data_IF_314250480622
#
_entry.id   IF_314250480622
#
_cell.length_a   1.000
_cell.length_b   1.000
_cell.length_c   1.000
_cell.angle_alpha   90.00
_cell.angle_beta   90.00
_cell.angle_gamma   90.00
#
_symmetry.space_group_name_H-M   'P 1'
#
loop_
_entity.id
_entity.type
_entity.pdbx_description
1 polymer ?
#
# COMPACT_ATOMS: atom_id res chain seq x y z
N UNK A 1 11.38 33.16 31.28
CA UNK A 1 10.70 33.57 29.93
C UNK A 1 10.55 32.36 29.31
N UNK A 2 9.40 31.96 29.17
CA UNK A 2 9.06 31.11 28.42
C UNK A 2 8.87 31.09 26.49
N UNK A 3 9.61 30.05 25.93
CA UNK A 3 9.96 29.97 24.42
C UNK A 3 8.77 29.57 24.23
N UNK A 4 7.67 30.30 24.19
CA UNK A 4 6.60 30.14 22.86
C UNK A 4 7.03 29.71 21.88
N UNK A 5 7.03 28.68 21.37
CA UNK A 5 7.30 28.84 19.42
C UNK A 5 5.94 28.80 19.29
N UNK A 6 5.57 30.20 18.91
CA UNK A 6 4.38 30.30 17.56
C UNK A 6 4.90 29.15 16.64
N UNK A 7 4.04 28.41 16.13
CA UNK A 7 3.88 27.21 15.24
C UNK A 7 2.70 28.11 14.54
N UNK A 8 2.70 29.14 14.13
CA UNK A 8 1.87 30.23 12.90
C UNK A 8 2.40 30.03 11.81
N UNK A 9 2.24 28.52 11.13
CA UNK A 9 2.46 28.83 9.63
C UNK A 9 1.48 27.67 9.21
N UNK A 10 0.14 28.01 9.13
CA UNK A 10 -1.11 27.37 8.50
C UNK A 10 -0.65 26.58 7.30
N UNK A 11 -0.05 25.51 6.74
CA UNK A 11 0.14 25.11 5.27
C UNK A 11 0.13 26.01 4.27
N UNK A 12 0.65 26.94 3.43
CA UNK A 12 0.09 27.43 2.22
C UNK A 12 -0.78 26.87 1.46
N UNK A 13 -1.40 27.60 0.87
CA UNK A 13 -2.38 26.93 -0.50
C UNK A 13 -1.92 25.68 -1.00
N UNK A 14 -1.01 26.35 -1.59
CA UNK A 14 0.50 25.51 -2.67
C UNK A 14 1.02 24.18 -1.85
N UNK A 15 1.11 23.99 -0.63
CA UNK A 15 1.81 23.16 0.05
C UNK A 15 0.28 21.65 -0.14
N UNK A 16 -0.55 22.37 0.37
CA UNK A 16 -2.04 21.16 -0.12
C UNK A 16 -2.14 20.78 -1.34
N UNK A 17 -1.81 21.77 -2.26
CA UNK A 17 -2.04 21.10 -3.68
C UNK A 17 -1.42 19.95 -3.83
N UNK A 18 0.10 20.21 -3.41
CA UNK A 18 1.21 19.42 -4.02
C UNK A 18 1.24 18.00 -2.89
N UNK A 19 0.87 17.98 -1.93
CA UNK A 19 0.47 17.18 -0.81
C UNK A 19 -0.83 16.06 -1.76
N UNK A 20 -1.57 16.84 -2.31
CA UNK A 20 -2.82 15.92 -2.46
C UNK A 20 -2.56 15.64 -4.02
N UNK A 21 -1.45 16.35 -4.94
CA UNK A 21 -1.09 15.33 -5.87
C UNK A 21 -0.24 14.56 -5.56
N UNK A 22 0.83 14.72 -5.09
CA UNK A 22 1.59 13.59 -4.72
C UNK A 22 0.91 12.64 -4.01
N UNK A 23 -0.02 12.37 -3.18
CA UNK A 23 -1.22 11.12 -2.84
C UNK A 23 -1.36 10.30 -4.31
N UNK A 24 -2.29 11.31 -4.92
CA UNK A 24 -2.69 10.68 -6.14
C UNK A 24 -1.90 10.24 -6.72
N UNK A 25 -0.95 10.64 -7.22
CA UNK A 25 0.21 9.72 -8.07
C UNK A 25 0.43 8.63 -7.41
N UNK A 26 0.61 8.45 -5.94
CA UNK A 26 1.10 7.43 -5.19
C UNK A 26 -0.03 6.33 -5.17
N UNK A 27 -1.66 6.89 -5.23
CA UNK A 27 -2.80 6.03 -5.21
C UNK A 27 -2.35 5.40 -7.02
N UNK A 28 -2.43 6.42 -7.82
CA UNK A 28 -2.60 5.63 -9.26
C UNK A 28 -1.44 4.89 -9.70
N UNK A 29 0.05 4.79 -9.45
CA UNK A 29 1.15 3.88 -9.18
C UNK A 29 0.76 2.01 -8.42
N UNK A 30 0.07 3.02 -7.24
CA UNK A 30 0.03 1.52 -6.72
C UNK A 30 -1.46 0.54 -7.41
N UNK A 31 -2.01 1.15 -8.16
CA UNK A 31 -3.39 0.44 -9.19
C UNK A 31 -2.52 0.08 -10.18
N UNK A 32 -1.81 0.40 -11.37
CA UNK A 32 -1.05 0.48 -12.16
C UNK A 32 -0.19 -0.95 -11.89
N UNK A 33 0.38 -0.68 -10.82
CA UNK A 33 1.13 -2.09 -10.31
C UNK A 33 0.25 -3.33 -10.14
N UNK A 34 -0.72 -3.35 -9.88
CA UNK A 34 -1.57 -4.01 -9.19
C UNK A 34 -1.93 -4.71 -10.37
N UNK A 35 -2.57 -3.99 -11.61
CA UNK A 35 -3.15 -4.11 -13.12
C UNK A 35 -1.83 -4.64 -14.34
N UNK A 36 -0.23 -4.29 -14.15
CA UNK A 36 0.59 -5.05 -14.58
C UNK A 36 1.02 -6.76 -13.80
N UNK A 37 0.76 -6.96 -12.64
CA UNK A 37 0.40 -8.27 -12.70
C UNK A 37 -0.62 -8.93 -12.34
N UNK A 38 -1.55 -8.58 -12.61
CA UNK A 38 -2.84 -9.00 -12.98
C UNK A 38 -2.57 -9.48 -14.62
N UNK A 39 -2.30 -8.43 -15.30
CA UNK A 39 -1.87 -8.79 -17.00
C UNK A 39 -1.24 -9.96 -17.24
N UNK A 40 -0.03 -9.86 -16.21
CA UNK A 40 0.64 -11.10 -16.25
C UNK A 40 0.31 -12.51 -16.17
N UNK A 41 -0.19 -12.47 -14.56
CA UNK A 41 -0.98 -13.55 -14.45
C UNK A 41 -2.20 -14.00 -15.34
N UNK A 42 -2.78 -13.48 -16.16
CA UNK A 42 -4.16 -14.10 -17.24
C UNK A 42 -3.24 -14.20 -18.28
N UNK A 43 -2.02 -14.04 -18.42
CA UNK A 43 -0.88 -14.11 -20.02
C UNK A 43 -0.89 -15.34 -19.59
N UNK A 44 -0.26 -15.94 -18.08
CA UNK A 44 0.02 -17.30 -18.03
C UNK A 44 -0.75 -17.95 -17.38
N UNK A 45 -1.84 -17.59 -17.70
CA UNK A 45 -3.15 -18.87 -16.96
C UNK A 45 -2.90 -18.93 -15.90
N UNK A 46 -2.33 -18.08 -14.76
CA UNK A 46 -2.56 -17.99 -13.13
C UNK A 46 -3.35 -17.68 -13.17
N UNK A 47 -4.74 -18.78 -12.58
CA UNK A 47 -6.00 -17.60 -12.16
C UNK A 47 -6.78 -17.70 -10.92
N UNK A 48 -5.73 -18.68 -10.35
CA UNK A 48 -5.97 -18.98 -8.39
C UNK A 48 -5.75 -18.06 -7.40
N UNK A 49 -5.03 -16.98 -7.89
CA UNK A 49 -3.75 -15.66 -7.05
C UNK A 49 -3.98 -14.75 -7.61
N UNK A 50 -4.64 -13.90 -6.66
CA UNK A 50 -5.03 -12.74 -7.49
C UNK A 50 -3.70 -11.58 -6.99
N UNK A 51 -3.63 -10.09 -7.64
CA UNK A 51 -2.36 -9.46 -7.68
C UNK A 51 -2.02 -9.27 -6.26
N UNK A 52 -2.80 -8.93 -5.54
CA UNK A 52 -2.47 -8.22 -3.96
C UNK A 52 -1.94 -10.14 -2.79
N UNK A 53 -2.56 -10.98 -3.28
CA UNK A 53 -1.83 -12.37 -2.78
C UNK A 53 -0.45 -12.22 -3.50
N UNK A 54 0.06 -12.17 -4.43
CA UNK A 54 1.18 -12.29 -5.72
C UNK A 54 2.18 -11.81 -4.83
N UNK A 55 1.97 -10.27 -4.46
CA UNK A 55 2.73 -9.05 -3.39
C UNK A 55 3.27 -9.59 -1.99
N UNK A 56 1.55 -10.25 -1.64
CA UNK A 56 1.79 -10.31 -0.52
C UNK A 56 2.96 -11.98 -0.85
N UNK A 57 2.77 -13.28 -0.96
CA UNK A 57 3.83 -13.67 -0.95
C UNK A 57 5.34 -13.45 -1.24
N UNK A 58 5.19 -12.23 -2.55
CA UNK A 58 6.65 -11.59 -2.39
C UNK A 58 6.88 -11.17 -1.17
N UNK A 59 6.18 -10.22 -0.49
CA UNK A 59 7.13 -9.53 0.59
C UNK A 59 7.33 -10.82 2.00
N UNK A 60 7.01 -11.96 1.99
CA UNK A 60 6.82 -12.61 2.85
C UNK A 60 8.04 -13.34 2.58
N UNK A 61 8.77 -13.95 0.75
CA UNK A 61 9.81 -14.33 0.66
C UNK A 61 10.13 -15.94 1.10
N UNK A 62 11.61 -16.38 1.30
CA UNK A 62 11.90 -16.90 2.48
C UNK A 62 11.56 -17.00 3.77
N UNK A 63 10.67 -16.05 4.40
CA UNK A 63 10.47 -15.90 5.85
C UNK A 63 9.51 -16.55 6.38
N UNK A 64 9.29 -17.28 7.30
CA UNK A 64 8.13 -17.44 8.12
C UNK A 64 7.70 -16.55 8.60
N UNK A 65 6.16 -15.96 8.42
CA UNK A 65 5.49 -14.75 8.95
C UNK A 65 4.54 -15.32 9.32
N UNK A 66 4.13 -14.98 10.63
CA UNK A 66 2.80 -15.30 11.24
C UNK A 66 1.55 -14.42 10.59
N UNK A 67 0.50 -14.85 10.36
CA UNK A 67 -0.65 -14.17 10.13
C UNK A 67 -1.08 -12.71 11.06
N UNK A 68 -0.43 -12.79 12.76
CA UNK A 68 -0.48 -11.70 13.37
C UNK A 68 0.46 -10.53 12.54
N UNK A 69 1.78 -11.02 12.43
CA UNK A 69 2.46 -9.97 11.76
C UNK A 69 2.43 -9.42 10.50
N UNK A 70 1.76 -10.45 9.50
CA UNK A 70 1.04 -10.06 8.04
C UNK A 70 0.44 -8.58 8.44
N UNK A 71 -0.59 -8.80 8.87
CA UNK A 71 -1.46 -7.67 9.67
C UNK A 71 -1.18 -6.50 10.23
N UNK A 72 0.21 -6.35 11.11
CA UNK A 72 1.08 -5.30 11.91
C UNK A 72 1.84 -4.84 10.56
N UNK A 73 2.73 -5.39 9.65
CA UNK A 73 3.24 -4.40 9.26
C UNK A 73 2.94 -3.66 7.87
N UNK A 74 1.62 -3.36 8.02
CA UNK A 74 0.85 -2.71 7.30
C UNK A 74 0.39 -3.15 5.46
N UNK A 75 1.12 -4.28 4.97
CA UNK A 75 0.85 -5.33 4.03
C UNK A 75 -0.68 -5.13 3.63
N UNK A 76 -1.20 -5.13 4.54
CA UNK A 76 -2.60 -5.09 4.43
C UNK A 76 -3.42 -3.50 4.83
N UNK A 77 -3.93 -2.89 4.36
CA UNK A 77 -4.77 -1.48 4.68
C UNK A 77 -6.04 -2.19 3.58
N UNK A 78 -7.21 -2.88 4.70
CA UNK A 78 -8.53 -2.62 4.12
C UNK A 78 -9.28 -3.74 3.73
N UNK A 79 -8.85 -5.20 4.04
CA UNK A 79 -9.51 -6.53 3.81
C UNK A 79 -9.10 -7.10 4.40
N UNK A 80 -10.34 -8.10 5.35
CA UNK A 80 -10.34 -8.94 6.23
C UNK A 80 -8.92 -10.30 5.76
N UNK A 81 -7.44 -10.22 6.43
CA UNK A 81 -6.38 -11.02 6.08
C UNK A 81 -6.85 -12.30 5.95
N UNK A 82 -7.61 -13.05 6.41
CA UNK A 82 -8.72 -14.27 6.43
C UNK A 82 -8.90 -14.73 5.49
N UNK A 83 -8.89 -13.32 4.13
CA UNK A 83 -9.83 -13.97 2.99
C UNK A 83 -8.74 -14.20 1.80
N UNK A 84 -7.79 -13.77 2.15
CA UNK A 84 -6.47 -14.00 1.40
C UNK A 84 -5.19 -14.84 1.62
N UNK A 85 -5.79 -15.65 2.90
CA UNK A 85 -4.86 -16.89 3.80
C UNK A 85 -5.68 -18.13 3.54
N UNK A 86 -6.63 -18.09 2.21
CA UNK A 86 -7.54 -19.54 2.68
C UNK A 86 -7.35 -20.14 1.46
#
# INVERSE_FOLDING_TARGET
MTLQRNVDGAPGPGLMATYLETLALVERLHRLLLDVIKDEFERLGILEINSVQALLLFNIGDNEVTAGELRSRGYYQGSNVSYNLK
#
